data_IF_213667127346
#
_entry.id   IF_213667127346
#
_cell.length_a   1.000
_cell.length_b   1.000
_cell.length_c   1.000
_cell.angle_alpha   90.00
_cell.angle_beta   90.00
_cell.angle_gamma   90.00
#
_symmetry.space_group_name_H-M   'P 1'
#
loop_
_entity.id
_entity.type
_entity.pdbx_description
1 polymer ?
#
# COMPACT_ATOMS: atom_id res chain seq x y z
N UNK A 1 18.27 -7.18 -43.04
CA UNK A 1 17.66 -6.65 -42.11
C UNK A 1 15.72 -7.11 -42.52
N UNK A 2 15.20 -8.14 -41.95
CA UNK A 2 13.52 -8.09 -42.53
C UNK A 2 12.93 -6.96 -41.54
N UNK A 3 12.73 -5.73 -42.26
CA UNK A 3 11.82 -5.15 -42.08
C UNK A 3 9.79 -5.72 -42.01
N UNK A 4 9.88 -6.67 -40.77
CA UNK A 4 8.43 -6.77 -41.28
C UNK A 4 7.14 -5.63 -40.36
N UNK A 5 6.50 -4.96 -41.67
CA UNK A 5 5.45 -4.38 -41.82
C UNK A 5 4.50 -4.72 -40.91
N UNK A 6 4.42 -5.21 -39.76
CA UNK A 6 3.51 -5.22 -38.90
C UNK A 6 2.69 -4.23 -38.40
N UNK A 7 1.38 -4.37 -38.66
CA UNK A 7 0.38 -3.01 -38.03
C UNK A 7 0.78 -3.04 -36.61
N UNK A 8 1.15 -2.32 -35.56
CA UNK A 8 1.42 -1.85 -34.04
C UNK A 8 0.52 -1.59 -33.86
N UNK A 9 -0.41 -2.23 -32.79
CA UNK A 9 -1.29 -2.40 -32.03
C UNK A 9 -1.18 -1.85 -30.34
N UNK A 10 -2.11 -1.82 -30.06
CA UNK A 10 -1.96 -1.17 -28.48
C UNK A 10 -2.41 -2.32 -27.51
N UNK A 11 -1.60 -2.39 -26.42
CA UNK A 11 -1.86 -3.73 -25.46
C UNK A 11 -3.27 -3.51 -25.62
N UNK A 12 -4.13 -2.07 -25.02
CA UNK A 12 -5.42 -2.00 -25.01
C UNK A 12 -6.47 -2.81 -25.66
N UNK A 13 -5.93 -2.51 -27.26
CA UNK A 13 -6.69 -2.66 -28.44
C UNK A 13 -6.97 -4.17 -28.22
N UNK A 14 -5.76 -4.96 -28.18
CA UNK A 14 -5.68 -6.64 -28.02
C UNK A 14 -6.48 -6.58 -26.90
N UNK A 15 -7.04 -6.51 -25.66
CA UNK A 15 -7.59 -6.65 -24.31
C UNK A 15 -8.78 -6.49 -25.28
N UNK A 16 -9.20 -5.35 -25.35
CA UNK A 16 -10.73 -5.19 -26.12
C UNK A 16 -10.89 -6.34 -27.09
N UNK A 17 -10.01 -7.03 -27.96
CA UNK A 17 -10.48 -8.08 -29.11
C UNK A 17 -10.46 -9.19 -28.15
N UNK A 18 -9.81 -9.67 -27.11
CA UNK A 18 -10.20 -10.65 -25.88
C UNK A 18 -11.12 -10.40 -25.98
N UNK A 19 -11.41 -9.44 -25.38
CA UNK A 19 -12.88 -9.32 -24.66
C UNK A 19 -14.34 -9.32 -25.53
N UNK A 20 -13.62 -9.10 -26.86
CA UNK A 20 -15.04 -9.13 -28.25
C UNK A 20 -15.59 -10.55 -28.19
N UNK A 21 -14.13 -11.51 -28.32
CA UNK A 21 -13.66 -12.80 -28.98
C UNK A 21 -15.12 -13.87 -27.78
N UNK A 22 -14.72 -12.97 -26.19
CA UNK A 22 -15.18 -13.79 -25.51
C UNK A 22 -16.92 -13.71 -25.17
N UNK A 23 -17.45 -12.26 -25.14
CA UNK A 23 -18.57 -12.21 -25.66
C UNK A 23 -19.30 -12.78 -27.57
N UNK A 24 -18.68 -13.03 -27.73
CA UNK A 24 -19.03 -13.96 -29.39
C UNK A 24 -18.56 -15.53 -29.28
N UNK A 25 -18.78 -16.22 -27.70
CA UNK A 25 -18.37 -17.45 -27.34
C UNK A 25 -17.04 -17.92 -27.41
N UNK A 26 -15.99 -16.60 -27.89
CA UNK A 26 -15.09 -17.58 -28.34
C UNK A 26 -13.85 -17.67 -26.95
N UNK A 27 -12.80 -18.35 -27.33
CA UNK A 27 -12.08 -19.24 -26.14
C UNK A 27 -10.42 -18.19 -25.52
N UNK A 28 -10.03 -17.31 -26.68
CA UNK A 28 -8.51 -16.47 -26.34
C UNK A 28 -8.78 -16.38 -24.76
N UNK A 29 -9.27 -15.60 -24.20
CA UNK A 29 -9.50 -15.09 -22.94
C UNK A 29 -9.00 -15.98 -21.92
N UNK A 30 -8.96 -17.53 -22.14
CA UNK A 30 -8.41 -18.35 -21.26
C UNK A 30 -6.72 -18.54 -21.63
N UNK A 31 -6.13 -17.75 -22.62
CA UNK A 31 -4.65 -17.81 -22.27
C UNK A 31 -4.21 -16.25 -21.80
N UNK A 32 -4.79 -15.26 -21.38
CA UNK A 32 -4.77 -14.43 -20.73
C UNK A 32 -3.80 -14.61 -19.46
N UNK A 33 -3.14 -14.83 -18.51
CA UNK A 33 -2.71 -14.90 -17.31
C UNK A 33 -3.89 -14.39 -15.85
N UNK A 34 -4.92 -13.74 -16.31
CA UNK A 34 -5.95 -13.52 -15.55
C UNK A 34 -7.15 -13.87 -15.94
N UNK A 35 -7.16 -14.85 -17.15
CA UNK A 35 -8.60 -15.20 -17.93
C UNK A 35 -9.40 -15.30 -17.35
N UNK A 36 -9.71 -16.08 -16.00
CA UNK A 36 -10.94 -16.20 -14.97
C UNK A 36 -11.27 -15.13 -14.24
N UNK A 37 -10.06 -14.41 -13.84
CA UNK A 37 -10.65 -13.49 -12.66
C UNK A 37 -11.68 -12.24 -13.73
N UNK A 38 -12.68 -11.83 -12.96
CA UNK A 38 -13.20 -10.70 -13.52
C UNK A 38 -12.63 -9.27 -13.00
N UNK A 39 -12.33 -8.77 -13.80
CA UNK A 39 -11.80 -7.36 -13.65
C UNK A 39 -12.94 -6.67 -13.02
N UNK A 40 -13.26 -6.55 -11.74
CA UNK A 40 -14.28 -5.49 -11.24
C UNK A 40 -13.33 -4.10 -11.27
N UNK A 41 -13.78 -3.87 -12.07
CA UNK A 41 -13.72 -2.24 -11.90
C UNK A 41 -14.90 -1.70 -11.64
N UNK A 42 -14.59 -1.99 -9.97
CA UNK A 42 -16.08 -1.63 -9.27
C UNK A 42 -14.98 -0.05 -9.00
N UNK A 43 -16.09 0.77 -8.92
CA UNK A 43 -15.97 2.13 -8.13
C UNK A 43 -15.41 1.77 -6.76
N UNK A 44 -14.49 1.70 -6.33
CA UNK A 44 -13.82 1.44 -5.02
C UNK A 44 -14.23 3.24 -4.67
N UNK A 45 -15.41 2.68 -3.48
CA UNK A 45 -15.99 3.65 -3.07
C UNK A 45 -14.63 4.44 -2.38
N UNK A 46 -14.59 5.89 -2.14
CA UNK A 46 -13.89 6.50 -1.62
C UNK A 46 -13.47 6.15 -0.23
N UNK A 47 -12.63 5.62 0.34
CA UNK A 47 -12.89 5.26 1.63
C UNK A 47 -13.04 6.55 2.08
N UNK A 48 -13.99 7.11 3.82
CA UNK A 48 -14.14 8.30 4.22
C UNK A 48 -13.09 8.57 4.67
N UNK A 49 -12.91 10.45 4.50
CA UNK A 49 -11.50 10.75 5.06
C UNK A 49 -11.27 10.63 6.34
N UNK A 50 -9.78 10.49 6.70
CA UNK A 50 -9.46 10.65 8.02
C UNK A 50 -10.17 11.49 8.89
N UNK A 51 -10.48 11.94 9.74
CA UNK A 51 -11.04 13.25 10.79
C UNK A 51 -9.72 13.41 10.87
N UNK A 52 -9.12 14.94 10.93
CA UNK A 52 -8.65 15.33 11.17
C UNK A 52 -7.39 15.17 10.90
N UNK A 53 -6.95 14.54 9.70
CA UNK A 53 -5.88 14.08 9.13
C UNK A 53 -4.74 15.23 8.79
N UNK A 54 -3.65 15.19 9.20
CA UNK A 54 -2.67 16.35 8.61
C UNK A 54 -2.09 15.91 7.31
N UNK A 55 -2.24 16.36 6.28
CA UNK A 55 -1.64 16.32 4.90
C UNK A 55 -0.36 16.19 5.04
N UNK A 56 0.61 14.89 3.93
CA UNK A 56 2.05 14.94 3.83
C UNK A 56 2.54 15.99 3.66
N UNK A 57 1.39 17.10 2.80
CA UNK A 57 2.48 18.48 2.58
C UNK A 57 2.94 19.47 3.77
N UNK A 58 2.03 19.02 4.89
CA UNK A 58 2.25 20.06 5.93
C UNK A 58 3.46 19.60 6.74
N UNK A 59 4.61 18.49 6.19
CA UNK A 59 5.73 17.80 6.88
C UNK A 59 6.74 19.14 6.98
N UNK A 60 6.96 19.01 7.53
CA UNK A 60 8.46 19.93 8.06
C UNK A 60 9.70 19.41 7.49
N UNK A 61 9.91 20.71 6.12
CA UNK A 61 11.28 19.74 4.96
C UNK A 61 12.46 19.24 5.70
N UNK A 62 12.97 19.80 7.28
CA UNK A 62 14.02 18.92 7.84
C UNK A 62 13.56 17.00 8.03
N UNK A 63 12.38 16.87 8.33
CA UNK A 63 11.76 15.70 8.10
C UNK A 63 12.03 14.71 6.34
N UNK A 64 12.07 15.75 6.13
CA UNK A 64 12.60 15.01 4.00
C UNK A 64 13.33 15.12 4.26
N UNK A 65 14.39 15.93 4.32
CA UNK A 65 16.21 15.71 4.05
C UNK A 65 16.47 14.77 4.85
N UNK A 66 15.35 14.16 6.04
CA UNK A 66 16.01 13.38 6.62
C UNK A 66 17.50 13.05 8.04
N UNK A 67 17.32 14.91 8.26
CA UNK A 67 18.58 15.52 8.97
C UNK A 67 18.83 14.94 10.38
N UNK A 68 17.64 14.92 11.00
CA UNK A 68 17.96 14.79 12.59
C UNK A 68 16.96 13.67 12.83
N UNK A 69 17.22 12.67 14.26
CA UNK A 69 16.76 11.70 14.67
C UNK A 69 15.72 11.60 15.01
N UNK A 70 14.56 10.87 14.98
CA UNK A 70 13.55 10.29 15.43
C UNK A 70 11.84 10.95 14.55
N UNK A 71 12.63 11.07 13.50
CA UNK A 71 11.43 10.86 11.99
C UNK A 71 11.01 9.36 12.21
N UNK A 72 9.80 8.87 12.16
CA UNK A 72 9.53 7.84 11.77
C UNK A 72 8.38 7.47 10.78
N UNK A 73 8.63 6.20 10.18
CA UNK A 73 7.68 6.07 9.38
C UNK A 73 6.94 4.52 9.53
N UNK A 74 5.43 4.10 9.81
CA UNK A 74 4.57 3.38 10.52
C UNK A 74 4.15 2.55 9.08
N UNK A 75 4.40 1.49 8.93
CA UNK A 75 3.09 0.29 8.17
C UNK A 75 3.15 -0.74 8.70
N UNK A 76 1.88 -1.58 7.97
CA UNK A 76 1.58 -2.46 8.70
C UNK A 76 1.35 -3.96 7.38
N UNK A 77 2.06 -4.77 7.59
CA UNK A 77 2.31 -5.83 6.89
C UNK A 77 1.18 -7.37 7.43
N UNK A 78 0.07 -7.19 6.75
CA UNK A 78 -0.76 -8.42 6.84
C UNK A 78 -0.42 -9.74 6.86
N UNK A 79 -0.67 -10.72 7.50
CA UNK A 79 -0.40 -11.90 7.46
C UNK A 79 -1.32 -12.83 6.48
N UNK A 80 -1.01 -13.73 6.22
CA UNK A 80 -1.56 -14.47 5.10
C UNK A 80 -3.16 -15.27 5.72
N UNK A 81 -4.20 -14.85 5.37
CA UNK A 81 -5.47 -15.83 5.52
C UNK A 81 -5.95 -15.34 7.14
N UNK A 82 -5.99 -14.14 7.46
CA UNK A 82 -5.89 -13.34 8.71
C UNK A 82 -4.80 -13.68 9.86
N UNK A 83 -3.78 -14.33 9.81
CA UNK A 83 -3.03 -14.77 10.76
C UNK A 83 -2.19 -13.65 11.42
N UNK A 84 -2.55 -12.58 11.63
CA UNK A 84 -2.31 -11.56 12.32
C UNK A 84 -1.62 -10.66 11.25
N UNK A 85 -0.76 -9.38 11.98
CA UNK A 85 0.02 -8.30 11.35
C UNK A 85 0.96 -8.28 11.98
N UNK A 86 1.89 -7.17 11.48
CA UNK A 86 3.30 -7.03 11.58
C UNK A 86 3.29 -5.48 11.85
N UNK A 87 3.40 -4.88 12.69
CA UNK A 87 3.54 -3.38 12.57
C UNK A 87 4.85 -2.82 12.89
N UNK A 88 5.21 -2.29 11.79
CA UNK A 88 6.68 -1.64 11.43
C UNK A 88 7.40 -0.62 11.45
N UNK A 89 8.22 0.19 11.99
CA UNK A 89 8.62 1.30 12.41
C UNK A 89 9.76 1.42 11.79
N UNK A 90 10.08 2.32 10.95
CA UNK A 90 11.96 2.89 10.89
C UNK A 90 11.86 4.59 10.85
N UNK A 91 12.81 4.08 11.16
CA UNK A 91 13.15 5.49 11.50
C UNK A 91 14.06 6.11 10.41
N UNK A 92 13.72 7.26 9.82
CA UNK A 92 13.90 8.06 8.81
C UNK A 92 15.67 7.83 8.22
N UNK A 93 16.56 8.74 9.35
CA UNK A 93 17.63 9.27 9.01
C UNK A 93 18.73 8.11 9.40
N UNK A 94 18.58 6.99 10.05
CA UNK A 94 19.41 5.73 10.67
C UNK A 94 19.07 4.53 9.72
N UNK A 95 17.51 4.93 9.23
CA UNK A 95 17.10 3.62 8.87
C UNK A 95 17.08 2.22 10.10
N UNK A 96 16.92 2.95 11.16
CA UNK A 96 16.84 1.79 12.30
C UNK A 96 15.49 1.30 12.27
N UNK A 97 15.13 0.36 12.52
CA UNK A 97 13.74 -0.69 11.76
C UNK A 97 13.43 -1.42 13.04
N UNK A 98 12.22 -1.47 13.64
CA UNK A 98 11.77 -1.89 14.47
C UNK A 98 10.80 -2.63 14.25
N UNK A 99 10.06 -3.39 14.90
CA UNK A 99 8.86 -5.12 14.16
C UNK A 99 8.31 -5.06 15.32
N UNK A 100 6.83 -5.61 15.66
CA UNK A 100 6.25 -6.28 16.44
C UNK A 100 5.20 -6.91 15.68
N UNK A 101 4.59 -8.38 15.94
CA UNK A 101 3.68 -9.45 15.70
C UNK A 101 2.17 -8.63 16.34
N UNK A 102 1.36 -8.66 16.35
CA UNK A 102 -0.21 -8.42 16.53
C UNK A 102 -0.93 -9.17 16.03
N UNK A 103 -1.83 -9.63 17.13
CA UNK A 103 -3.34 -10.51 16.57
C UNK A 103 -3.69 -10.20 15.28
N UNK A 104 -3.99 -9.30 15.21
CA UNK A 104 -4.75 -8.14 14.07
C UNK A 104 -4.41 -7.04 13.52
N UNK A 105 -4.76 -6.29 12.66
CA UNK A 105 -4.76 -5.07 12.13
C UNK A 105 -5.95 -4.35 12.76
N UNK A 106 -6.22 -4.07 13.71
CA UNK A 106 -7.34 -3.16 14.58
C UNK A 106 -6.47 -1.95 15.22
N UNK A 107 -6.93 -0.64 15.10
CA UNK A 107 -6.52 0.73 15.40
C UNK A 107 -5.85 0.60 16.80
N UNK A 108 -6.42 -0.41 17.82
CA UNK A 108 -6.14 -0.50 18.76
C UNK A 108 -4.79 -1.19 19.12
N UNK A 109 -4.99 -2.25 18.67
CA UNK A 109 -3.86 -3.39 18.75
C UNK A 109 -2.48 -2.47 17.82
N UNK A 110 -2.79 -1.74 17.01
CA UNK A 110 -1.47 -1.04 16.15
C UNK A 110 -0.84 -0.29 17.13
N UNK A 111 -1.90 0.76 17.77
CA UNK A 111 -1.29 1.41 18.77
C UNK A 111 -0.74 1.34 19.70
N UNK A 112 -1.51 0.14 20.31
CA UNK A 112 -0.33 -0.27 21.86
C UNK A 112 1.00 -0.56 21.13
N UNK A 113 1.04 -1.44 20.07
CA UNK A 113 2.20 -2.29 19.59
C UNK A 113 3.45 -1.18 19.38
N UNK A 114 2.53 0.35 18.39
CA UNK A 114 3.47 1.62 18.22
C UNK A 114 4.09 2.16 19.81
N UNK A 115 3.29 2.44 20.63
CA UNK A 115 3.47 3.04 21.75
C UNK A 115 4.67 2.20 22.15
N UNK A 116 4.94 0.63 22.94
CA UNK A 116 5.33 -0.13 22.95
C UNK A 116 6.92 -0.28 22.15
N UNK A 117 6.98 -0.27 21.12
CA UNK A 117 8.29 -0.11 20.26
C UNK A 117 8.75 1.37 20.27
N UNK A 118 8.06 2.20 20.64
CA UNK A 118 8.90 3.56 20.74
C UNK A 118 8.90 4.21 21.96
N UNK A 119 8.55 3.52 23.04
CA UNK A 119 8.63 3.39 24.13
C UNK A 119 10.09 3.75 24.83
N UNK A 120 10.87 3.13 24.26
CA UNK A 120 12.21 3.34 24.96
C UNK A 120 12.86 4.26 24.12
N UNK A 121 12.42 4.86 22.86
CA UNK A 121 12.97 5.88 21.93
C UNK A 121 11.97 7.29 22.90
N UNK A 122 11.27 7.54 23.37
CA UNK A 122 10.17 8.52 23.05
C UNK A 122 10.61 10.09 23.48
N UNK A 123 12.05 10.39 24.30
CA UNK A 123 12.59 11.36 24.06
C UNK A 123 13.14 11.80 22.61
N UNK A 124 13.12 10.79 21.88
CA UNK A 124 13.80 11.44 20.28
C UNK A 124 12.55 10.69 19.19
N UNK A 125 11.04 10.63 19.55
CA UNK A 125 9.93 10.69 18.86
C UNK A 125 9.75 12.48 18.84
N UNK A 126 9.67 12.66 17.15
CA UNK A 126 9.65 13.61 16.81
C UNK A 126 8.28 14.15 16.03
N UNK A 127 8.50 12.79 15.04
CA UNK A 127 7.33 12.45 13.67
C UNK A 127 6.79 11.24 13.73
N UNK A 128 5.37 11.25 13.55
CA UNK A 128 4.94 9.61 12.74
C UNK A 128 4.57 9.80 11.67
N UNK A 129 4.78 9.35 10.61
CA UNK A 129 4.33 9.24 9.14
C UNK A 129 3.57 7.87 9.09
N UNK A 130 2.45 7.84 8.81
CA UNK A 130 1.67 6.70 8.28
C UNK A 130 1.05 7.24 7.01
N UNK A 131 0.73 5.85 6.59
CA UNK A 131 -0.40 5.52 5.01
C UNK A 131 -1.69 6.28 5.39
N UNK A 132 -2.76 6.44 4.55
CA UNK A 132 -4.06 6.56 4.49
C UNK A 132 -4.34 5.16 4.50
N UNK A 133 -3.93 4.31 5.39
CA UNK A 133 -4.45 2.86 5.35
C UNK A 133 -5.52 2.57 6.74
N UNK A 134 -6.26 1.59 6.24
CA UNK A 134 -7.54 1.33 7.20
C UNK A 134 -7.17 1.49 8.71
N UNK A 135 -6.01 1.17 8.84
CA UNK A 135 -5.51 0.97 10.59
C UNK A 135 -5.64 2.16 11.48
N UNK A 136 -5.29 3.11 10.24
CA UNK A 136 -5.31 4.67 11.40
C UNK A 136 -6.38 5.46 11.55
N UNK A 137 -7.57 4.49 11.79
CA UNK A 137 -8.97 4.64 11.98
C UNK A 137 -9.34 4.65 13.07
N UNK A 138 -9.68 5.30 14.41
CA UNK A 138 -10.55 5.23 14.94
C UNK A 138 -11.84 4.05 15.35
#
# INVERSE_FOLDING_TARGET
MLTNGGAAVSHEWIYRFVARDKRLGGKLYRHLRQGHKRYRRGKKEKAPAIKNAVSIDNRPSIVDRKERLGDWEIDTVLGKHGTGAMVTLLERKTRFYVVKKVPSKSAAEVTKATIELLMPYKQHVHTITADNGRVCRP
#
